data_IF_019304856205
#
_entry.id   IF_019304856205
#
_cell.length_a   1.000
_cell.length_b   1.000
_cell.length_c   1.000
_cell.angle_alpha   90.00
_cell.angle_beta   90.00
_cell.angle_gamma   90.00
#
_symmetry.space_group_name_H-M   'P 1'
#
loop_
_entity.id
_entity.type
_entity.pdbx_description
1 polymer ?
#
# COMPACT_ATOMS: atom_id res chain seq x y z
N UNK A 1 6.08 -22.52 -0.54
CA UNK A 1 5.57 -21.26 -0.85
C UNK A 1 4.61 -20.61 0.19
N UNK A 2 4.47 -20.01 0.56
CA UNK A 2 3.95 -19.15 2.02
C UNK A 2 3.18 -18.23 1.12
N UNK A 3 1.81 -18.36 0.73
CA UNK A 3 0.83 -17.34 0.53
C UNK A 3 0.94 -15.79 0.43
N UNK A 4 1.76 -15.29 1.67
CA UNK A 4 1.50 -14.25 2.08
C UNK A 4 2.37 -13.56 1.72
N UNK A 5 3.52 -14.22 0.82
CA UNK A 5 4.74 -13.56 -0.12
C UNK A 5 4.32 -12.88 -1.10
N UNK A 6 3.08 -12.86 -1.96
CA UNK A 6 2.63 -12.90 -3.08
C UNK A 6 1.70 -11.99 -2.98
N UNK A 7 1.01 -11.26 -1.79
CA UNK A 7 0.55 -10.25 -1.37
C UNK A 7 0.95 -8.95 -1.24
N UNK A 8 0.11 -8.15 -1.99
CA UNK A 8 0.87 -6.52 -1.99
C UNK A 8 0.40 -5.99 -0.50
N UNK A 9 1.53 -5.27 0.45
CA UNK A 9 1.25 -4.98 1.80
C UNK A 9 0.65 -3.27 1.50
N UNK A 10 -0.96 -3.11 2.15
CA UNK A 10 -1.05 -1.73 2.23
C UNK A 10 -0.87 -1.27 3.86
N UNK A 11 -0.78 -0.10 3.84
CA UNK A 11 -0.86 0.74 5.19
C UNK A 11 -1.96 1.85 5.36
N UNK A 12 -2.83 1.86 6.86
CA UNK A 12 -3.09 2.95 6.59
C UNK A 12 -2.42 3.83 7.79
N UNK A 13 -2.19 5.41 7.83
CA UNK A 13 -2.31 5.79 9.08
C UNK A 13 -2.19 7.74 8.58
N UNK A 14 -2.05 8.68 9.69
CA UNK A 14 -2.12 9.71 9.63
C UNK A 14 -1.32 10.53 8.91
N UNK A 15 -1.39 11.64 8.35
CA UNK A 15 -0.49 12.10 7.37
C UNK A 15 0.67 12.80 8.26
N UNK A 16 0.31 13.31 9.34
CA UNK A 16 1.79 13.73 10.74
C UNK A 16 2.73 12.36 11.05
N UNK A 17 1.80 11.02 11.10
CA UNK A 17 2.32 9.77 11.41
C UNK A 17 3.24 9.51 10.23
N UNK A 18 2.88 9.64 8.68
CA UNK A 18 3.45 9.47 7.75
C UNK A 18 5.18 10.61 7.63
N UNK A 19 4.59 12.06 7.90
CA UNK A 19 5.73 12.70 7.80
C UNK A 19 6.49 12.59 8.51
N UNK A 20 5.90 12.31 9.80
CA UNK A 20 7.43 11.71 10.94
C UNK A 20 7.79 10.01 10.59
N UNK A 21 7.40 9.49 10.56
CA UNK A 21 8.21 8.08 9.63
C UNK A 21 8.82 8.58 7.95
N UNK A 22 8.52 9.55 7.27
CA UNK A 22 9.30 9.70 6.51
C UNK A 22 10.77 10.54 7.37
N UNK A 23 10.47 11.11 7.83
CA UNK A 23 11.53 11.56 8.74
C UNK A 23 12.28 10.94 9.33
N UNK A 24 12.06 9.86 9.95
CA UNK A 24 12.79 9.15 10.89
C UNK A 24 13.39 7.89 9.54
N UNK A 25 13.49 8.19 8.51
CA UNK A 25 13.39 6.86 7.28
C UNK A 25 14.72 7.67 6.71
N UNK A 26 14.51 9.01 6.90
CA UNK A 26 15.98 9.88 6.15
C UNK A 26 16.65 10.61 7.02
N UNK A 27 16.36 10.08 8.39
CA UNK A 27 17.37 10.39 9.60
C UNK A 27 17.96 8.87 10.00
N UNK A 28 17.51 8.29 8.95
CA UNK A 28 17.97 6.66 9.55
C UNK A 28 17.88 5.83 11.29
N UNK A 29 17.05 6.89 11.44
CA UNK A 29 16.61 6.33 13.12
C UNK A 29 15.44 5.03 12.57
N UNK A 30 15.04 4.76 11.59
CA UNK A 30 13.82 4.35 11.14
C UNK A 30 14.60 3.34 9.80
N UNK A 31 14.29 2.12 9.69
CA UNK A 31 14.94 1.32 8.24
C UNK A 31 13.70 0.58 7.95
N UNK A 32 12.16 0.60 7.54
CA UNK A 32 11.06 -0.38 7.11
C UNK A 32 11.41 -1.51 6.71
N UNK A 33 11.12 -2.72 6.86
CA UNK A 33 11.25 -4.63 6.68
C UNK A 33 11.14 -4.13 5.07
N UNK A 34 12.06 -5.19 4.79
CA UNK A 34 11.06 -5.91 3.47
C UNK A 34 9.47 -6.42 3.30
N UNK A 35 9.43 -6.54 4.51
CA UNK A 35 7.31 -6.63 4.67
C UNK A 35 6.74 -5.88 5.25
N UNK A 36 7.87 -4.65 5.30
CA UNK A 36 6.84 -3.39 5.71
C UNK A 36 5.70 -2.99 4.35
N UNK A 37 4.86 -2.19 4.62
CA UNK A 37 4.03 -1.61 3.38
C UNK A 37 4.13 -0.75 2.52
N UNK A 38 4.19 -1.19 1.21
CA UNK A 38 4.68 0.11 0.54
C UNK A 38 4.04 0.72 -0.56
N UNK A 39 2.78 1.08 0.62
CA UNK A 39 1.93 1.92 0.04
C UNK A 39 0.88 2.20 0.77
N UNK A 40 0.85 3.60 0.78
CA UNK A 40 0.03 4.37 2.60
C UNK A 40 -0.75 5.43 2.54
N UNK A 41 -1.72 5.11 3.18
CA UNK A 41 -3.09 5.61 2.85
C UNK A 41 -3.49 6.82 3.74
N UNK A 42 -3.74 7.56 3.67
CA UNK A 42 -4.28 8.46 4.36
C UNK A 42 -5.73 8.19 5.32
N UNK A 43 -6.29 7.33 4.58
CA UNK A 43 -7.82 7.00 4.88
C UNK A 43 -8.27 5.43 5.02
N UNK A 44 -9.00 4.48 5.17
CA UNK A 44 -9.55 3.24 5.15
C UNK A 44 -10.57 3.59 3.96
N UNK A 45 -10.81 4.94 3.71
CA UNK A 45 -11.80 5.54 2.48
C UNK A 45 -11.09 4.99 1.17
N UNK A 46 -9.95 5.85 1.08
CA UNK A 46 -8.80 5.91 -0.22
C UNK A 46 -8.41 4.59 -0.36
N UNK A 47 -8.14 3.91 0.55
CA UNK A 47 -7.32 2.21 0.06
C UNK A 47 -8.64 1.14 -0.08
N UNK A 48 -9.90 1.74 0.11
CA UNK A 48 -11.16 1.16 -0.16
C UNK A 48 -11.23 1.01 -1.70
N UNK A 49 -11.43 2.51 -1.98
CA UNK A 49 -11.52 3.21 -3.37
C UNK A 49 -10.84 2.54 -4.66
N UNK A 50 -8.90 2.43 -3.63
CA UNK A 50 -8.22 2.24 -4.73
C UNK A 50 -8.60 0.53 -5.09
N UNK A 51 -8.86 -0.19 -3.78
CA UNK A 51 -8.96 -1.63 -4.48
C UNK A 51 -10.64 -2.05 -4.77
N UNK A 52 -11.50 -0.96 -5.37
CA UNK A 52 -12.21 -1.22 -6.20
C UNK A 52 -11.65 -0.81 -7.82
N UNK A 53 -10.90 0.59 -7.99
CA UNK A 53 -10.28 0.44 -8.66
C UNK A 53 -9.12 -1.11 -9.31
N UNK A 54 -8.94 -1.09 -8.48
CA UNK A 54 -7.72 -2.63 -9.15
C UNK A 54 -8.59 -3.80 -9.37
N UNK A 55 -9.68 -4.01 -8.60
CA UNK A 55 -10.67 -5.11 -8.74
C UNK A 55 -11.08 -5.08 -10.10
N UNK A 56 -11.52 -3.62 -10.89
CA UNK A 56 -12.39 -3.49 -12.02
C UNK A 56 -11.34 -3.20 -12.98
N UNK A 57 -10.37 -3.22 -12.66
CA UNK A 57 -9.20 -3.04 -14.13
C UNK A 57 -8.68 -4.94 -14.24
N UNK A 58 -8.66 -5.59 -13.31
CA UNK A 58 -8.27 -7.09 -12.92
C UNK A 58 -9.62 -7.91 -14.29
N UNK A 59 -10.78 -7.45 -13.92
CA UNK A 59 -11.97 -7.72 -14.24
C UNK A 59 -11.97 -7.35 -15.87
N UNK A 60 -11.68 -6.43 -16.72
CA UNK A 60 -11.16 -5.90 -17.93
C UNK A 60 -10.46 -6.55 -19.11
N UNK A 61 -9.50 -8.09 -19.06
CA UNK A 61 -8.49 -8.43 -19.76
C UNK A 61 -9.08 -9.60 -20.84
N UNK A 62 -10.47 -9.30 -21.08
CA UNK A 62 -11.28 -10.04 -22.36
C UNK A 62 -11.95 -9.39 -23.21
N UNK A 63 -12.28 -7.87 -23.50
CA UNK A 63 -12.62 -7.47 -24.84
C UNK A 63 -12.03 -6.54 -25.87
N UNK A 64 -10.63 -7.46 -26.23
CA UNK A 64 -10.77 -7.23 -27.81
C UNK A 64 -10.72 -8.08 -28.40
N UNK A 65 -11.88 -9.03 -29.17
CA UNK A 65 -11.86 -9.73 -30.47
C UNK A 65 -11.77 -9.21 -31.58
#
# INVERSE_FOLDING_TARGET
MNYSDKMEKYGVMSMDDFRQMTLDIASGKYRPSPDAPRIIFGSHKGLAEYAEEKAKKEESPISAR
#
